data_IF_934712303187
#
_entry.id   IF_934712303187
#
_cell.length_a   1.000
_cell.length_b   1.000
_cell.length_c   1.000
_cell.angle_alpha   90.00
_cell.angle_beta   90.00
_cell.angle_gamma   90.00
#
_symmetry.space_group_name_H-M   'P 1'
#
loop_
_entity.id
_entity.type
_entity.pdbx_description
1 polymer ?
#
# COMPACT_ATOMS: atom_id res chain seq x y z
N UNK A 1 18.62 -9.96 -17.97
CA UNK A 1 19.69 -9.14 -17.99
C UNK A 1 19.55 -7.97 -16.77
N UNK A 2 19.51 -8.29 -15.46
CA UNK A 2 19.21 -7.75 -14.39
C UNK A 2 20.30 -6.75 -14.15
N UNK A 3 20.38 -5.61 -15.06
CA UNK A 3 21.35 -4.35 -14.03
C UNK A 3 19.47 -3.23 -13.17
N UNK A 4 19.63 -4.12 -12.16
CA UNK A 4 18.90 -3.38 -10.70
C UNK A 4 18.75 -1.99 -11.57
N UNK A 5 17.61 -1.23 -11.40
CA UNK A 5 17.84 0.24 -11.57
C UNK A 5 18.43 0.89 -9.95
N UNK A 6 19.14 1.68 -9.64
CA UNK A 6 19.89 2.82 -8.47
C UNK A 6 19.59 3.99 -8.46
N UNK A 7 19.69 4.52 -7.25
CA UNK A 7 20.09 5.81 -7.27
C UNK A 7 21.08 6.36 -6.26
N UNK A 8 22.11 6.94 -6.81
CA UNK A 8 23.52 7.41 -6.03
C UNK A 8 22.97 8.56 -4.92
N UNK A 9 23.66 7.84 -3.85
CA UNK A 9 23.67 9.27 -2.67
C UNK A 9 24.90 8.99 -2.29
N UNK A 10 25.86 10.79 -2.24
CA UNK A 10 26.98 10.81 -2.07
C UNK A 10 27.02 11.73 -0.93
N UNK A 11 28.03 10.82 0.18
CA UNK A 11 28.06 11.43 1.53
C UNK A 11 29.52 11.66 1.75
N UNK A 12 29.49 12.34 2.16
CA UNK A 12 31.38 12.93 3.07
C UNK A 12 32.12 12.29 2.05
N UNK A 13 32.07 12.45 0.32
CA UNK A 13 32.72 11.80 -0.63
C UNK A 13 32.77 10.39 -1.05
N UNK A 14 32.02 9.64 -0.20
CA UNK A 14 31.29 8.21 0.10
C UNK A 14 30.77 8.21 -1.34
N UNK A 15 29.84 7.16 -2.01
CA UNK A 15 29.36 7.21 -3.10
C UNK A 15 28.38 5.69 -2.36
N UNK A 16 27.08 5.95 -2.16
CA UNK A 16 26.53 4.70 -1.85
C UNK A 16 25.08 4.87 -3.20
N UNK A 17 25.16 3.12 -3.51
CA UNK A 17 23.74 2.77 -4.65
C UNK A 17 22.84 1.94 -3.44
N UNK A 18 21.73 2.75 -3.63
CA UNK A 18 21.06 2.65 -3.32
C UNK A 18 19.57 2.05 -4.42
N UNK A 19 18.94 0.73 -4.28
CA UNK A 19 18.19 0.29 -5.42
C UNK A 19 16.95 1.21 -5.67
N UNK A 20 16.35 1.08 -6.37
CA UNK A 20 14.82 1.60 -7.03
C UNK A 20 13.86 0.39 -7.28
N UNK A 21 13.09 0.69 -6.18
CA UNK A 21 11.61 -0.71 -6.21
C UNK A 21 10.87 0.26 -7.23
N UNK A 22 10.10 -0.36 -8.44
CA UNK A 22 9.36 0.08 -9.42
C UNK A 22 8.04 0.23 -8.24
N UNK A 23 6.80 1.06 -8.63
CA UNK A 23 5.90 0.35 -8.04
C UNK A 23 5.00 0.15 -9.08
N UNK A 24 4.10 -0.57 -9.25
CA UNK A 24 2.60 -1.35 -9.66
C UNK A 24 2.23 0.12 -10.28
N UNK A 25 2.04 1.08 -9.32
CA UNK A 25 0.92 2.26 -9.73
C UNK A 25 1.45 3.10 -8.62
N UNK A 26 1.99 4.77 -9.31
CA UNK A 26 2.52 5.77 -8.29
C UNK A 26 3.65 5.88 -8.53
N UNK A 27 4.88 6.69 -7.69
CA UNK A 27 6.01 6.89 -7.93
C UNK A 27 7.00 5.74 -7.22
N UNK A 28 8.36 5.74 -7.83
CA UNK A 28 8.94 4.65 -7.42
C UNK A 28 9.91 4.87 -6.08
N UNK A 29 10.23 3.99 -5.66
CA UNK A 29 11.04 3.97 -4.04
C UNK A 29 12.23 4.01 -4.28
N UNK A 30 13.01 4.53 -3.30
CA UNK A 30 14.54 4.46 -3.14
C UNK A 30 14.39 3.69 -1.82
N UNK A 31 15.18 2.56 -1.88
CA UNK A 31 15.62 1.72 -0.72
C UNK A 31 16.86 2.84 0.19
N UNK A 32 16.46 3.33 1.05
CA UNK A 32 17.07 3.77 2.16
C UNK A 32 17.66 2.88 3.31
N UNK A 33 16.88 1.50 3.64
CA UNK A 33 17.05 0.95 4.61
C UNK A 33 18.92 0.56 5.07
N UNK A 34 19.39 0.63 4.43
CA UNK A 34 21.53 0.87 5.05
C UNK A 34 21.86 2.08 5.06
N UNK A 35 21.68 3.18 4.98
CA UNK A 35 21.63 4.56 5.07
C UNK A 35 22.40 4.91 6.14
N UNK A 36 21.65 4.42 7.26
CA UNK A 36 21.78 4.57 8.93
C UNK A 36 22.97 3.61 9.39
N UNK A 37 23.43 2.30 9.04
CA UNK A 37 24.40 1.42 8.62
C UNK A 37 25.56 1.64 8.17
N UNK A 38 25.56 2.09 6.70
CA UNK A 38 26.75 2.55 5.64
C UNK A 38 27.27 4.00 5.48
N UNK A 39 26.39 5.01 6.19
CA UNK A 39 26.38 6.05 5.86
C UNK A 39 26.78 7.22 6.90
N UNK A 40 26.61 6.39 8.28
CA UNK A 40 26.62 7.26 9.17
C UNK A 40 25.92 8.59 9.60
N UNK A 41 24.49 8.50 8.75
CA UNK A 41 23.61 9.41 8.91
C UNK A 41 22.15 9.08 8.94
N UNK A 42 20.91 9.84 9.35
CA UNK A 42 19.75 9.24 9.23
C UNK A 42 19.21 10.37 8.20
N UNK A 43 17.95 10.05 7.28
CA UNK A 43 17.26 10.64 6.85
C UNK A 43 16.50 11.36 7.58
N UNK A 44 16.02 13.12 7.21
CA UNK A 44 14.99 13.63 8.32
C UNK A 44 14.23 13.80 7.18
N UNK A 45 12.59 13.42 7.66
CA UNK A 45 11.52 13.45 7.17
C UNK A 45 10.18 13.75 8.17
N UNK A 46 10.17 14.82 8.58
CA UNK A 46 9.45 15.03 9.91
C UNK A 46 7.74 14.75 9.20
N UNK A 47 7.36 13.94 9.74
CA UNK A 47 5.79 13.74 9.38
C UNK A 47 5.61 12.38 8.15
N UNK A 48 6.86 12.25 7.85
CA UNK A 48 6.57 11.08 6.87
C UNK A 48 6.40 11.36 5.39
N UNK A 49 6.21 12.63 5.17
CA UNK A 49 5.67 13.15 3.68
C UNK A 49 6.25 12.13 2.47
N UNK A 50 7.61 12.45 2.42
CA UNK A 50 8.49 11.31 1.31
C UNK A 50 9.01 10.41 1.55
N UNK A 51 8.65 9.13 2.68
CA UNK A 51 8.59 8.02 3.33
C UNK A 51 7.33 6.95 3.11
N UNK A 52 8.01 5.91 2.29
CA UNK A 52 7.15 5.30 1.85
C UNK A 52 7.84 3.54 3.01
N UNK A 53 6.83 4.16 4.46
CA UNK A 53 7.43 3.15 5.35
C UNK A 53 6.51 1.30 5.23
N UNK A 54 5.76 1.46 4.23
CA UNK A 54 5.57 -0.42 3.85
C UNK A 54 4.82 -0.21 2.03
N UNK A 55 5.37 -1.50 1.97
CA UNK A 55 4.35 -2.46 0.46
C UNK A 55 3.03 -2.50 0.65
N UNK A 56 2.33 -2.02 0.31
CA UNK A 56 0.79 -2.37 0.14
C UNK A 56 -0.17 -2.22 -1.04
N UNK A 57 -0.71 -3.34 -1.05
CA UNK A 57 -1.59 -3.39 -2.36
C UNK A 57 -3.25 -3.38 -2.24
N UNK A 58 -3.56 -2.79 -1.29
CA UNK A 58 -4.44 -2.42 -0.70
C UNK A 58 -5.47 -1.34 -1.42
N UNK A 59 -4.85 -0.09 -0.70
CA UNK A 59 -5.53 1.00 -1.47
C UNK A 59 -4.62 1.99 -2.49
N UNK A 60 -5.10 2.53 -3.52
CA UNK A 60 -3.82 4.00 -3.92
C UNK A 60 -4.99 5.24 -4.21
N UNK A 61 -4.11 6.08 -3.41
CA UNK A 61 -4.64 7.84 -3.76
C UNK A 61 -3.49 8.36 -4.82
N UNK A 62 -4.52 8.71 -5.45
CA UNK A 62 -3.59 10.11 -6.63
C UNK A 62 -4.76 11.49 -6.02
N UNK A 63 -3.92 12.39 -4.71
CA UNK A 63 -4.98 13.38 -4.61
C UNK A 63 -4.67 14.40 -5.47
N UNK A 64 -3.85 14.80 -6.62
CA UNK A 64 -3.86 15.64 -7.79
C UNK A 64 -4.80 15.39 -9.21
N UNK A 65 -5.14 13.75 -9.08
CA UNK A 65 -6.06 13.59 -10.39
C UNK A 65 -7.04 13.45 -9.65
N UNK A 66 -7.59 13.77 -8.36
CA UNK A 66 -8.72 12.82 -7.66
C UNK A 66 -8.89 11.63 -7.74
N UNK A 67 -8.09 10.66 -7.21
CA UNK A 67 -8.22 9.19 -7.66
C UNK A 67 -8.22 8.43 -6.30
N UNK A 68 -9.19 7.54 -6.30
CA UNK A 68 -9.06 6.44 -4.66
C UNK A 68 -9.75 5.26 -5.26
N UNK A 69 -8.49 4.07 -4.87
CA UNK A 69 -8.72 2.81 -5.40
C UNK A 69 -8.48 1.87 -4.34
N UNK A 70 -9.87 0.97 -3.74
CA UNK A 70 -9.27 -0.32 -3.20
C UNK A 70 -9.93 -1.55 -4.06
N UNK A 71 -8.52 -1.99 -4.13
CA UNK A 71 -7.70 -3.14 -4.72
C UNK A 71 -7.55 -3.09 -6.03
N UNK A 72 -7.69 -1.80 -6.47
CA UNK A 72 -7.80 -1.41 -8.07
C UNK A 72 -9.10 -0.85 -8.69
N UNK A 73 -9.74 -1.25 -7.69
CA UNK A 73 -11.82 -0.71 -8.49
C UNK A 73 -11.92 0.68 -7.88
N UNK A 74 -12.13 1.39 -8.56
CA UNK A 74 -12.67 3.02 -8.57
C UNK A 74 -13.17 3.08 -7.06
N UNK A 75 -13.59 4.11 -6.30
CA UNK A 75 -14.09 4.24 -4.97
C UNK A 75 -15.78 4.52 -5.57
N UNK A 76 -15.53 5.34 -7.22
CA UNK A 76 -17.37 5.77 -7.10
C UNK A 76 -17.78 4.25 -7.75
N UNK A 77 -17.30 3.72 -8.57
CA UNK A 77 -17.43 2.26 -8.59
C UNK A 77 -18.24 1.18 -7.75
N UNK A 78 -17.07 1.00 -6.51
CA UNK A 78 -17.64 0.32 -5.28
C UNK A 78 -18.94 1.03 -4.56
N UNK A 79 -18.55 2.45 -4.40
CA UNK A 79 -19.97 3.22 -3.80
C UNK A 79 -21.36 2.91 -4.74
N UNK A 80 -21.45 3.06 -6.23
CA UNK A 80 -22.55 2.82 -6.48
C UNK A 80 -23.01 1.74 -6.75
N UNK A 81 -22.23 0.39 -6.91
CA UNK A 81 -22.67 -1.23 -7.64
C UNK A 81 -22.63 -2.06 -6.16
N UNK A 82 -21.40 -1.69 -4.66
CA UNK A 82 -21.35 -2.81 -3.96
C UNK A 82 -21.79 -1.71 -2.35
N UNK A 83 -22.12 -2.94 -1.52
CA UNK A 83 -21.99 -2.27 0.17
C UNK A 83 -20.99 -2.75 0.83
N UNK A 84 -21.13 -2.04 1.70
CA UNK A 84 -19.83 -2.13 2.74
C UNK A 84 -18.98 -4.09 3.28
N UNK A 85 -20.09 -5.00 3.47
CA UNK A 85 -19.76 -6.12 3.62
C UNK A 85 -19.12 -6.56 2.16
N UNK A 86 -19.22 -6.70 1.17
CA UNK A 86 -18.45 -6.44 0.03
C UNK A 86 -17.01 -5.80 -0.22
N UNK A 87 -17.48 -4.56 0.40
CA UNK A 87 -16.03 -3.66 0.17
C UNK A 87 -15.07 -4.14 1.31
N UNK A 88 -15.56 -4.72 2.85
CA UNK A 88 -14.76 -5.15 3.71
C UNK A 88 -14.29 -6.48 3.13
N UNK A 89 -15.23 -7.35 2.50
CA UNK A 89 -14.53 -8.62 2.28
C UNK A 89 -13.29 -7.98 0.97
N UNK A 90 -13.68 -7.33 0.06
CA UNK A 90 -12.05 -7.09 -0.66
C UNK A 90 -11.30 -6.75 0.01
N UNK A 91 -11.22 -5.63 0.75
CA UNK A 91 -10.32 -5.31 1.52
C UNK A 91 -9.68 -6.33 2.32
N UNK A 92 -9.90 -7.31 3.03
CA UNK A 92 -9.83 -8.34 3.82
C UNK A 92 -8.84 -8.99 2.61
N UNK A 93 -9.85 -9.70 1.50
CA UNK A 93 -9.17 -11.39 0.91
C UNK A 93 -9.03 -11.02 -0.67
N UNK A 94 -9.06 -9.09 -1.03
CA UNK A 94 -8.14 -8.84 -1.45
C UNK A 94 -9.34 -9.08 -3.24
N UNK A 95 -10.03 -9.61 -3.22
CA UNK A 95 -10.81 -9.63 -4.76
C UNK A 95 -12.56 -9.85 -4.09
N UNK A 96 -13.45 -9.42 -5.22
CA UNK A 96 -15.18 -9.27 -4.54
C UNK A 96 -15.35 -10.91 -4.29
N UNK A 97 -15.98 -11.02 -3.52
CA UNK A 97 -16.68 -11.93 -3.17
C UNK A 97 -17.40 -12.97 -4.42
N UNK A 98 -17.66 -14.26 -4.17
CA UNK A 98 -18.26 -14.42 -5.18
C UNK A 98 -19.90 -14.76 -3.80
N UNK A 99 -21.37 -14.96 -4.83
CA UNK A 99 -22.46 -14.85 -4.18
C UNK A 99 -22.47 -16.06 -2.84
N UNK A 100 -21.95 -16.99 -3.03
CA UNK A 100 -21.06 -18.12 -1.71
C UNK A 100 -20.49 -17.70 -0.68
N UNK A 101 -19.29 -16.48 -1.13
CA UNK A 101 -18.37 -16.06 -0.23
C UNK A 101 -18.76 -14.83 0.50
N UNK A 102 -19.79 -14.36 -0.21
CA UNK A 102 -20.81 -13.42 0.54
C UNK A 102 -21.49 -13.73 1.55
N UNK A 103 -22.33 -14.67 1.33
CA UNK A 103 -23.13 -15.21 1.82
C UNK A 103 -22.74 -15.88 2.86
N UNK A 104 -21.66 -16.48 3.16
CA UNK A 104 -20.96 -17.05 4.15
C UNK A 104 -20.39 -16.07 5.09
N UNK A 105 -19.59 -14.83 4.38
CA UNK A 105 -18.69 -13.62 4.91
C UNK A 105 -20.09 -13.16 6.04
N UNK A 106 -21.13 -12.71 5.42
CA UNK A 106 -22.23 -11.91 6.48
C UNK A 106 -22.74 -12.77 7.32
N UNK A 107 -22.87 -14.12 7.30
CA UNK A 107 -23.25 -15.15 8.67
C UNK A 107 -22.28 -14.97 10.03
N UNK A 108 -21.34 -15.22 8.84
CA UNK A 108 -19.92 -14.99 10.25
C UNK A 108 -19.90 -14.00 10.86
N UNK A 109 -20.04 -12.59 9.91
CA UNK A 109 -20.34 -11.36 10.77
C UNK A 109 -21.16 -10.95 11.65
N UNK A 110 -22.07 -11.26 11.20
CA UNK A 110 -23.39 -11.33 12.21
C UNK A 110 -23.43 -12.25 13.44
N UNK A 111 -22.91 -13.41 13.15
CA UNK A 111 -22.35 -14.17 14.24
C UNK A 111 -21.82 -13.82 15.07
N UNK A 112 -20.79 -13.30 14.88
CA UNK A 112 -19.33 -12.41 16.03
C UNK A 112 -19.91 -11.16 16.22
N UNK A 113 -21.12 -10.57 15.97
CA UNK A 113 -21.49 -9.64 16.65
C UNK A 113 -22.36 -8.99 17.66
N UNK A 114 -21.83 -10.05 18.41
CA UNK A 114 -22.47 -10.60 19.73
C UNK A 114 -21.59 -10.52 20.91
N UNK A 115 -21.62 -9.61 21.42
CA UNK A 115 -20.38 -9.46 22.70
C UNK A 115 -20.98 -9.67 23.76
N UNK A 116 -20.49 -10.71 24.83
CA UNK A 116 -20.60 -11.05 26.27
C UNK A 116 -20.98 -9.77 27.10
N UNK A 117 -21.83 -10.20 27.99
CA UNK A 117 -21.60 -8.92 29.21
C UNK A 117 -20.50 -9.49 30.13
#
# INVERSE_FOLDING_TARGET
NNDSEFAELKIRGKIFKLPIFKASIGEDVIDISRVSSEADCFTYDPGFMSTASCQSTITYIDGDKGILRHRGYDIKDLAEKSDFLEVAYLLIYGELPSIEQYNNFTKQVAHHSLVNE
#
